data_IF_073977269064
#
_entry.id   IF_073977269064
#
_cell.length_a   1.000
_cell.length_b   1.000
_cell.length_c   1.000
_cell.angle_alpha   90.00
_cell.angle_beta   90.00
_cell.angle_gamma   90.00
#
_symmetry.space_group_name_H-M   'P 1'
#
loop_
_entity.id
_entity.type
_entity.pdbx_description
1 polymer ?
#
# COMPACT_ATOMS: atom_id res chain seq x y z
N UNK A 1 10.58 0.80 9.11
CA UNK A 1 11.34 -0.19 9.54
C UNK A 1 12.16 0.27 10.62
N UNK A 2 11.45 0.04 11.87
CA UNK A 2 12.25 0.52 13.07
C UNK A 2 12.15 -0.64 14.64
N UNK A 3 11.43 -1.72 13.48
CA UNK A 3 12.12 -3.13 14.85
C UNK A 3 13.26 -3.53 14.71
N UNK A 4 13.96 -3.38 13.97
CA UNK A 4 15.28 -3.27 14.14
C UNK A 4 16.32 -2.09 14.90
N UNK A 5 15.68 -1.19 15.18
CA UNK A 5 16.30 0.32 15.79
C UNK A 5 15.54 -0.18 17.58
N UNK A 6 14.66 -0.36 17.84
CA UNK A 6 13.62 -0.71 19.07
C UNK A 6 14.66 -1.75 19.56
N UNK A 7 14.12 -3.24 19.03
CA UNK A 7 14.64 -4.07 18.85
C UNK A 7 16.12 -4.95 18.10
N UNK A 8 17.12 -4.34 17.89
CA UNK A 8 18.36 -4.40 17.40
C UNK A 8 18.89 -5.98 16.95
N UNK A 9 18.60 -6.68 18.43
CA UNK A 9 18.80 -8.43 18.90
C UNK A 9 17.86 -8.91 17.65
N UNK A 10 16.29 -8.70 18.34
CA UNK A 10 15.62 -9.77 17.29
C UNK A 10 15.01 -9.29 15.97
N UNK A 11 15.62 -8.44 15.00
CA UNK A 11 15.76 -7.86 13.96
C UNK A 11 16.76 -8.52 13.87
N UNK A 12 18.06 -8.11 14.22
CA UNK A 12 19.15 -9.19 13.52
C UNK A 12 19.06 -10.49 13.54
N UNK A 13 18.03 -11.04 14.53
CA UNK A 13 17.85 -12.87 14.43
C UNK A 13 17.20 -13.10 13.36
N UNK A 14 16.10 -12.00 13.11
CA UNK A 14 14.99 -12.90 11.98
C UNK A 14 15.61 -12.70 10.89
N UNK A 15 16.38 -11.94 10.94
CA UNK A 15 17.17 -11.75 9.16
C UNK A 15 18.16 -12.79 9.01
N UNK A 16 18.80 -13.30 10.02
CA UNK A 16 19.70 -14.69 10.22
C UNK A 16 19.20 -15.67 9.74
N UNK A 17 18.18 -15.91 11.05
CA UNK A 17 17.14 -17.38 10.72
C UNK A 17 17.40 -18.05 9.03
N UNK A 18 17.46 -19.42 9.70
CA UNK A 18 17.50 -20.54 8.23
C UNK A 18 16.28 -20.18 7.33
N UNK A 19 16.40 -20.05 6.23
CA UNK A 19 14.89 -19.77 5.60
C UNK A 19 13.94 -21.19 5.72
N UNK A 20 14.24 -21.86 6.27
CA UNK A 20 13.17 -23.45 6.70
C UNK A 20 12.53 -22.93 8.32
N UNK A 21 13.49 -21.74 9.17
CA UNK A 21 12.73 -21.74 10.47
C UNK A 21 11.77 -20.22 10.32
N UNK A 22 12.43 -19.62 8.78
CA UNK A 22 11.50 -18.10 8.35
C UNK A 22 10.25 -18.74 7.85
N UNK A 23 10.43 -20.22 7.61
CA UNK A 23 8.84 -20.42 6.23
C UNK A 23 8.26 -20.92 7.67
N UNK A 24 8.19 -21.08 8.53
CA UNK A 24 7.85 -21.67 9.63
C UNK A 24 6.75 -20.64 10.28
N UNK A 25 7.74 -20.04 10.93
CA UNK A 25 7.49 -18.49 11.47
C UNK A 25 6.96 -17.44 10.80
N UNK A 26 7.12 -17.18 9.41
CA UNK A 26 6.82 -16.22 9.00
C UNK A 26 6.19 -16.69 7.28
N UNK A 27 5.61 -17.74 7.21
CA UNK A 27 4.93 -18.35 5.98
C UNK A 27 4.43 -17.51 5.03
N UNK A 28 3.35 -16.58 5.39
CA UNK A 28 2.88 -15.47 5.08
C UNK A 28 3.77 -14.60 3.46
N UNK A 29 5.08 -13.73 4.66
CA UNK A 29 5.83 -13.28 4.23
C UNK A 29 7.09 -14.21 3.20
N UNK A 30 7.45 -15.07 3.22
CA UNK A 30 8.36 -16.11 2.55
C UNK A 30 7.27 -16.57 1.40
N UNK A 31 5.92 -17.37 1.77
CA UNK A 31 5.22 -17.56 0.07
C UNK A 31 4.53 -15.90 -0.88
N UNK A 32 4.69 -14.72 -0.44
CA UNK A 32 4.93 -13.76 -1.35
C UNK A 32 6.21 -13.47 -1.74
N UNK A 33 7.42 -13.86 -1.09
CA UNK A 33 8.59 -13.52 -1.88
C UNK A 33 9.27 -14.58 -2.70
N UNK A 34 8.40 -15.87 -2.60
CA UNK A 34 8.93 -16.84 -3.70
C UNK A 34 7.59 -16.84 -4.86
N UNK A 35 6.35 -16.41 -4.77
CA UNK A 35 5.65 -15.59 -5.92
C UNK A 35 6.03 -14.22 -6.64
N UNK A 36 6.46 -13.47 -5.98
CA UNK A 36 7.34 -12.00 -6.26
C UNK A 36 8.63 -12.58 -6.97
N UNK A 37 9.35 -13.47 -6.55
CA UNK A 37 10.38 -14.45 -7.37
C UNK A 37 9.96 -14.85 -8.52
N UNK A 38 9.28 -15.89 -8.19
CA UNK A 38 8.57 -16.64 -9.66
C UNK A 38 7.92 -15.44 -10.45
N UNK A 39 7.63 -14.47 -10.34
CA UNK A 39 7.06 -13.47 -11.70
C UNK A 39 8.35 -12.93 -11.94
N UNK A 40 8.64 -12.49 -10.90
CA UNK A 40 10.59 -11.97 -11.77
C UNK A 40 11.29 -12.81 -12.75
N UNK A 41 11.24 -13.52 -12.60
CA UNK A 41 11.74 -14.66 -13.12
C UNK A 41 11.03 -14.97 -14.58
N UNK A 42 9.98 -15.07 -14.36
CA UNK A 42 9.32 -15.16 -15.67
C UNK A 42 9.18 -14.16 -16.74
N UNK A 43 9.09 -12.64 -15.78
CA UNK A 43 9.44 -11.44 -16.64
C UNK A 43 10.03 -11.50 -17.49
N UNK A 44 11.60 -11.84 -16.85
CA UNK A 44 12.89 -11.78 -17.24
C UNK A 44 13.12 -12.73 -18.17
N UNK A 45 12.63 -13.40 -18.24
CA UNK A 45 12.65 -15.35 -19.07
C UNK A 45 12.07 -14.83 -20.16
N UNK A 46 10.60 -14.34 -20.36
CA UNK A 46 10.15 -14.15 -21.40
C UNK A 46 10.82 -13.10 -22.49
N UNK A 47 11.58 -12.11 -22.52
CA UNK A 47 12.36 -11.27 -23.08
C UNK A 47 13.41 -12.22 -23.62
N UNK A 48 14.44 -13.21 -23.24
CA UNK A 48 15.45 -14.03 -23.67
C UNK A 48 14.84 -14.34 -24.90
N UNK A 49 13.65 -15.40 -25.16
CA UNK A 49 13.17 -16.48 -26.52
C UNK A 49 12.60 -15.23 -27.76
N UNK A 50 12.24 -13.93 -27.47
CA UNK A 50 11.57 -12.88 -28.23
C UNK A 50 12.34 -12.51 -28.80
N UNK A 51 13.38 -12.64 -29.92
CA UNK A 51 14.55 -11.80 -30.35
C UNK A 51 13.48 -10.70 -31.81
N UNK A 52 12.48 -9.93 -31.37
CA UNK A 52 11.44 -9.26 -32.40
C UNK A 52 11.67 -7.87 -31.56
N UNK A 53 11.71 -6.98 -32.40
CA UNK A 53 11.68 -5.08 -31.75
C UNK A 53 9.99 -4.93 -31.21
N UNK A 54 9.67 -5.85 -30.68
CA UNK A 54 8.17 -5.61 -30.43
C UNK A 54 7.73 -6.87 -28.75
N UNK A 55 9.11 -7.27 -28.08
CA UNK A 55 8.52 -7.27 -26.77
C UNK A 55 8.90 -6.31 -25.46
N UNK A 56 7.45 -5.86 -24.97
CA UNK A 56 6.88 -4.91 -23.89
C UNK A 56 7.81 -5.13 -22.75
N UNK A 57 8.71 -4.05 -23.12
CA UNK A 57 9.46 -4.17 -21.78
C UNK A 57 9.15 -3.82 -20.47
N UNK A 58 8.94 -4.48 -19.24
CA UNK A 58 8.05 -3.86 -18.43
C UNK A 58 9.29 -3.50 -17.08
N UNK A 59 8.39 -2.88 -15.87
CA UNK A 59 9.64 -1.98 -14.92
C UNK A 59 10.28 -2.90 -14.29
N UNK A 60 10.68 -4.37 -14.13
CA UNK A 60 11.75 -5.20 -14.01
C UNK A 60 12.55 -5.09 -15.27
N UNK A 61 12.53 -4.84 -16.09
CA UNK A 61 13.63 -4.74 -17.18
C UNK A 61 14.09 -3.41 -17.54
N UNK A 62 13.95 -2.50 -17.10
CA UNK A 62 13.89 -1.39 -17.04
C UNK A 62 15.45 -0.91 -15.67
N UNK A 63 15.01 -1.72 -14.70
CA UNK A 63 15.49 -1.74 -13.25
C UNK A 63 16.52 -2.71 -13.41
N UNK A 64 16.53 -3.84 -14.37
CA UNK A 64 17.93 -4.85 -14.11
C UNK A 64 18.63 -4.01 -15.35
N UNK A 65 17.97 -3.17 -16.34
CA UNK A 65 19.16 -2.37 -17.41
C UNK A 65 20.10 -1.04 -16.96
N UNK A 66 21.41 -1.49 -17.15
CA UNK A 66 22.22 -0.59 -16.80
C UNK A 66 21.95 0.79 -17.51
N UNK A 67 22.37 1.95 -16.85
CA UNK A 67 22.24 3.02 -17.59
C UNK A 67 23.41 3.91 -16.96
N UNK A 68 24.35 4.25 -17.80
CA UNK A 68 25.76 4.81 -17.80
C UNK A 68 25.26 6.68 -17.69
N UNK A 69 24.74 6.94 -17.90
CA UNK A 69 24.46 9.20 -17.75
C UNK A 69 23.63 9.15 -16.57
N UNK A 70 23.24 7.83 -15.58
CA UNK A 70 22.63 8.33 -14.50
C UNK A 70 23.82 7.39 -13.34
N UNK A 71 24.57 7.10 -14.04
CA UNK A 71 25.44 6.66 -13.08
C UNK A 71 25.01 5.12 -11.77
N UNK A 72 23.70 4.17 -12.99
CA UNK A 72 23.27 3.53 -12.13
C UNK A 72 23.70 1.86 -12.93
N UNK A 73 24.04 1.10 -12.12
CA UNK A 73 24.48 -0.65 -12.53
C UNK A 73 23.25 -1.21 -12.90
N UNK A 74 21.94 -1.18 -12.97
CA UNK A 74 20.90 -2.37 -12.71
C UNK A 74 21.08 -3.31 -11.59
N UNK A 75 19.77 -3.10 -11.28
CA UNK A 75 19.38 -3.95 -10.07
C UNK A 75 19.45 -5.71 -9.95
N UNK A 76 19.97 -6.08 -9.10
CA UNK A 76 20.47 -7.70 -8.52
C UNK A 76 18.81 -8.24 -8.34
N UNK A 77 19.03 -9.69 -8.92
CA UNK A 77 17.88 -10.16 -9.19
C UNK A 77 17.00 -10.32 -7.49
N UNK A 78 17.56 -10.42 -6.48
CA UNK A 78 17.50 -10.13 -4.89
C UNK A 78 16.91 -8.80 -4.47
N UNK A 79 17.07 -7.99 -5.19
CA UNK A 79 17.06 -6.70 -5.23
C UNK A 79 15.49 -6.52 -6.17
N UNK A 80 15.09 -6.67 -7.07
CA UNK A 80 14.37 -7.01 -8.33
C UNK A 80 12.65 -7.85 -7.44
N UNK A 81 13.37 -9.16 -6.96
CA UNK A 81 12.37 -9.30 -5.62
C UNK A 81 11.77 -8.80 -4.51
N UNK A 82 13.01 -7.96 -4.08
CA UNK A 82 12.61 -6.46 -3.10
C UNK A 82 12.03 -5.89 -3.20
N UNK A 83 11.78 -5.02 -4.52
CA UNK A 83 11.00 -4.20 -5.38
C UNK A 83 9.77 -4.85 -5.90
N UNK A 84 9.59 -5.91 -6.23
CA UNK A 84 7.79 -6.63 -6.52
C UNK A 84 7.37 -6.98 -5.37
N UNK A 85 7.81 -7.09 -4.27
CA UNK A 85 6.99 -7.63 -2.77
C UNK A 85 7.38 -5.60 -2.36
N UNK A 86 7.67 -4.66 -2.63
CA UNK A 86 7.31 -3.55 -2.28
C UNK A 86 6.08 -3.00 -3.17
N UNK A 87 5.73 -3.40 -4.46
CA UNK A 87 5.11 -2.72 -5.55
C UNK A 87 3.56 -3.64 -4.97
N UNK A 88 3.70 -5.16 -4.59
CA UNK A 88 2.32 -5.93 -4.61
C UNK A 88 2.10 -5.28 -3.13
N UNK A 89 2.78 -4.96 -2.13
CA UNK A 89 2.28 -4.36 -0.81
C UNK A 89 1.75 -3.43 -1.17
N UNK A 90 2.59 -2.21 -1.30
CA UNK A 90 2.05 -0.83 -1.32
C UNK A 90 0.88 -0.58 -2.52
N UNK A 91 0.60 -1.00 -3.67
CA UNK A 91 -0.46 -1.37 -4.65
C UNK A 91 -1.57 -1.70 -4.48
N UNK A 92 -1.07 -3.05 -3.95
CA UNK A 92 -2.65 -3.74 -3.63
C UNK A 92 -3.73 -3.04 -3.14
N UNK A 93 -3.35 -3.53 -1.74
CA UNK A 93 -4.63 -2.73 -0.66
C UNK A 93 -4.84 -1.40 -0.33
N UNK A 94 -4.08 -0.73 -0.59
CA UNK A 94 -4.37 1.04 -1.24
C UNK A 94 -5.24 1.07 -2.47
N UNK A 95 -4.80 0.57 -3.29
CA UNK A 95 -6.23 0.66 -4.82
C UNK A 95 -7.34 0.05 -4.57
N UNK A 96 -7.20 -1.10 -3.92
CA UNK A 96 -8.71 -2.12 -3.55
C UNK A 96 -9.11 -1.35 -3.04
N UNK A 97 -8.84 -0.43 -2.12
CA UNK A 97 -9.55 -0.09 -0.70
C UNK A 97 -9.92 1.23 -1.43
N UNK A 98 -9.30 2.17 -2.07
CA UNK A 98 -10.06 2.76 -2.91
C UNK A 98 -10.97 2.88 -3.91
N UNK A 99 -11.01 2.00 -4.52
CA UNK A 99 -11.60 0.87 -5.29
C UNK A 99 -13.30 0.77 -4.74
N UNK A 100 -13.05 -0.04 -3.74
CA UNK A 100 -14.63 -0.31 -3.31
C UNK A 100 -15.10 0.88 -2.53
N UNK A 101 -14.49 1.88 -2.11
CA UNK A 101 -14.67 3.59 -1.72
C UNK A 101 -15.61 4.20 -2.47
N UNK A 102 -14.81 4.38 -4.10
CA UNK A 102 -15.67 4.69 -5.40
C UNK A 102 -16.84 4.37 -5.96
N UNK A 103 -16.81 2.83 -5.79
CA UNK A 103 -17.85 2.26 -6.05
C UNK A 103 -18.85 2.20 -5.13
N UNK A 104 -19.05 2.14 -3.75
CA UNK A 104 -20.25 2.38 -2.78
C UNK A 104 -20.47 3.68 -2.17
N UNK A 105 -19.63 4.70 -2.88
CA UNK A 105 -20.03 6.30 -2.92
C UNK A 105 -21.01 6.53 -4.07
N UNK A 106 -20.32 6.09 -5.39
CA UNK A 106 -20.87 6.15 -6.79
C UNK A 106 -22.36 5.60 -7.15
N UNK A 107 -22.46 4.33 -6.23
CA UNK A 107 -23.77 3.63 -5.89
C UNK A 107 -24.90 4.07 -5.48
N UNK A 108 -24.36 4.51 -4.39
CA UNK A 108 -25.05 5.43 -3.19
C UNK A 108 -25.81 6.38 -3.62
N UNK A 109 -25.80 7.31 -4.57
CA UNK A 109 -25.79 8.24 -5.67
C UNK A 109 -25.97 8.44 -6.95
N UNK A 110 -27.39 8.23 -7.13
CA UNK A 110 -27.84 8.01 -8.48
C UNK A 110 -27.59 9.26 -9.81
N UNK A 111 -27.66 9.93 -8.70
CA UNK A 111 -26.93 11.60 -9.66
C UNK A 111 -25.64 11.49 -10.47
N UNK A 112 -24.42 11.28 -8.96
CA UNK A 112 -23.14 10.60 -9.47
C UNK A 112 -23.11 9.61 -10.08
N UNK A 113 -23.61 8.32 -10.20
CA UNK A 113 -23.74 7.34 -10.96
C UNK A 113 -23.98 7.81 -12.73
N UNK A 114 -25.56 8.37 -12.67
CA UNK A 114 -25.87 8.80 -14.06
C UNK A 114 -24.73 9.65 -14.65
N UNK A 115 -24.21 11.01 -14.14
CA UNK A 115 -23.20 11.63 -14.72
C UNK A 115 -21.61 10.75 -15.23
N UNK A 116 -21.65 10.29 -14.42
CA UNK A 116 -20.36 9.25 -14.64
C UNK A 116 -20.73 8.41 -15.59
N UNK A 117 -21.61 7.85 -15.63
CA UNK A 117 -22.11 6.91 -17.29
C UNK A 117 -21.74 7.73 -18.49
N UNK A 118 -22.23 9.11 -17.83
CA UNK A 118 -23.25 9.49 -19.24
C UNK A 118 -21.22 10.22 -19.97
N UNK A 119 -20.58 10.58 -19.06
CA UNK A 119 -19.08 10.74 -19.37
C UNK A 119 -18.47 9.93 -20.08
N UNK A 120 -18.67 8.36 -19.29
CA UNK A 120 -17.81 7.17 -19.85
C UNK A 120 -18.54 6.56 -20.96
N UNK A 121 -19.63 7.16 -21.50
CA UNK A 121 -19.96 6.54 -23.07
C UNK A 121 -19.64 7.41 -23.76
N UNK A 122 -19.57 8.77 -23.63
CA UNK A 122 -18.98 9.78 -24.66
C UNK A 122 -17.57 9.74 -25.15
N UNK A 123 -16.69 8.76 -23.74
CA UNK A 123 -15.53 8.01 -23.87
C UNK A 123 -15.31 6.74 -24.65
N UNK A 124 -16.96 5.83 -24.54
CA UNK A 124 -16.78 4.62 -24.78
C UNK A 124 -15.14 3.86 -26.05
N UNK A 125 -15.62 4.61 -27.31
CA UNK A 125 -14.30 4.24 -28.26
C UNK A 125 -13.05 3.96 -27.96
N UNK A 126 -12.68 5.45 -27.06
CA UNK A 126 -11.44 5.34 -26.56
C UNK A 126 -10.92 4.57 -25.15
N UNK A 127 -12.26 3.88 -24.96
CA UNK A 127 -12.08 2.61 -23.52
C UNK A 127 -11.81 1.48 -24.09
N UNK A 128 -13.28 1.44 -25.01
CA UNK A 128 -13.43 -0.29 -25.22
C UNK A 128 -12.64 -0.82 -26.63
N UNK A 129 -12.13 0.24 -27.68
CA UNK A 129 -11.73 0.28 -28.60
C UNK A 129 -10.15 0.29 -28.82
N UNK A 130 -9.88 1.58 -28.34
CA UNK A 130 -8.28 2.09 -28.57
C UNK A 130 -7.87 1.99 -27.70
N UNK A 131 -8.22 1.74 -26.60
CA UNK A 131 -7.71 1.80 -25.00
C UNK A 131 -6.77 2.51 -24.75
N UNK A 132 -6.89 4.12 -25.29
CA UNK A 132 -6.09 5.09 -25.40
C UNK A 132 -6.31 6.20 -24.02
N UNK A 133 -5.06 5.53 -23.28
CA UNK A 133 -4.47 6.40 -22.00
C UNK A 133 -4.27 7.73 -21.59
N UNK A 134 -4.36 8.20 -22.75
CA UNK A 134 -3.96 9.90 -22.43
C UNK A 134 -5.23 10.05 -22.69
N UNK A 135 -6.32 10.07 -23.59
CA UNK A 135 -7.53 10.13 -23.16
C UNK A 135 -8.47 9.88 -22.28
N UNK A 136 -8.59 8.54 -21.50
CA UNK A 136 -8.72 7.69 -20.49
C UNK A 136 -8.89 8.78 -18.72
N UNK A 137 -7.05 8.88 -18.67
CA UNK A 137 -6.94 9.53 -17.66
C UNK A 137 -7.36 11.07 -17.64
N UNK A 138 -7.58 11.72 -18.78
CA UNK A 138 -7.91 12.78 -18.86
C UNK A 138 -9.44 13.32 -18.51
N UNK A 139 -10.65 12.36 -18.81
CA UNK A 139 -11.81 12.35 -18.12
C UNK A 139 -12.25 13.41 -16.79
N UNK A 140 -12.74 14.53 -16.89
CA UNK A 140 -12.40 15.17 -15.97
C UNK A 140 -13.37 14.85 -14.82
N UNK A 141 -14.90 13.99 -14.96
CA UNK A 141 -15.71 13.67 -13.82
C UNK A 141 -15.20 12.40 -13.11
N UNK A 142 -14.74 11.61 -13.62
CA UNK A 142 -13.93 10.47 -13.57
C UNK A 142 -12.78 10.76 -12.56
N UNK A 143 -11.96 11.74 -13.06
CA UNK A 143 -10.83 12.24 -12.76
C UNK A 143 -11.55 13.15 -10.95
N UNK A 144 -12.32 13.68 -10.57
CA UNK A 144 -13.37 14.02 -9.80
C UNK A 144 -13.66 13.33 -8.91
N UNK A 145 -14.02 12.32 -9.05
CA UNK A 145 -14.92 10.99 -8.79
C UNK A 145 -13.23 10.71 -7.77
N UNK A 146 -12.90 10.14 -8.51
CA UNK A 146 -11.18 9.67 -7.93
C UNK A 146 -10.16 10.37 -6.85
N UNK A 147 -10.41 11.95 -7.02
CA UNK A 147 -10.03 12.86 -6.24
C UNK A 147 -10.84 12.67 -5.05
N UNK A 148 -11.64 12.79 -5.31
CA UNK A 148 -13.06 12.58 -4.10
C UNK A 148 -12.68 11.66 -2.98
N UNK A 149 -12.55 10.38 -3.43
CA UNK A 149 -12.86 9.32 -3.11
C UNK A 149 -11.40 9.20 -2.16
N UNK A 150 -10.35 9.87 -2.80
CA UNK A 150 -9.06 9.56 -2.07
C UNK A 150 -9.00 10.73 -0.80
N UNK A 151 -9.98 11.86 -0.93
CA UNK A 151 -9.80 12.89 0.11
C UNK A 151 -11.00 12.34 1.03
N UNK A 152 -11.86 11.52 1.16
CA UNK A 152 -12.98 10.79 1.85
C UNK A 152 -12.17 9.35 2.84
N UNK A 153 -11.40 8.90 1.75
CA UNK A 153 -11.10 7.33 2.32
C UNK A 153 -9.69 7.66 2.07
N UNK A 154 -8.83 7.25 3.25
CA UNK A 154 -7.27 7.48 3.50
C UNK A 154 -7.42 5.79 3.54
N UNK A 155 -6.58 5.15 2.51
CA UNK A 155 -6.38 3.59 2.35
C UNK A 155 -5.21 3.33 3.32
N UNK A 156 -4.30 4.40 3.66
CA UNK A 156 -3.27 4.70 4.73
C UNK A 156 -3.80 5.96 5.93
N UNK A 157 -3.87 5.27 7.46
CA UNK A 157 -4.03 6.35 7.97
C UNK A 157 -3.23 7.18 8.43
N UNK A 158 -3.13 8.02 7.81
CA UNK A 158 -2.34 9.62 7.88
C UNK A 158 -1.10 9.36 6.95
N UNK A 159 -0.10 9.93 7.46
CA UNK A 159 1.37 10.57 6.82
C UNK A 159 2.54 9.41 7.10
N UNK A 160 3.15 8.92 5.76
CA UNK A 160 4.13 8.01 5.95
C UNK A 160 4.97 8.50 7.08
N UNK A 161 5.39 7.61 8.23
CA UNK A 161 6.40 8.31 9.09
C UNK A 161 7.67 8.80 8.64
N UNK A 162 8.22 9.94 9.06
CA UNK A 162 9.56 10.67 9.07
C UNK A 162 10.43 10.55 10.06
N UNK A 163 12.08 10.36 9.70
CA UNK A 163 12.89 11.11 11.04
C UNK A 163 13.31 11.98 10.69
N UNK A 164 13.35 13.05 11.82
CA UNK A 164 13.33 14.36 12.05
C UNK A 164 15.75 13.80 12.03
N UNK A 165 16.59 14.31 11.40
CA UNK A 165 17.52 14.54 12.21
C UNK A 165 18.06 14.47 13.29
N UNK A 166 19.36 14.01 13.56
CA UNK A 166 19.81 14.29 15.25
C UNK A 166 19.73 15.20 15.48
N UNK A 167 20.31 16.37 15.26
CA UNK A 167 20.48 17.96 15.35
C UNK A 167 19.21 18.56 15.22
N UNK A 168 17.60 18.34 15.11
CA UNK A 168 16.37 18.62 14.69
C UNK A 168 16.58 19.07 13.60
N UNK A 169 15.17 20.19 13.44
CA UNK A 169 14.64 20.97 12.38
C UNK A 169 13.60 21.78 12.77
N UNK A 170 13.95 22.85 12.06
CA UNK A 170 13.05 23.71 12.27
C UNK A 170 12.05 24.09 10.89
N UNK A 171 10.47 23.70 11.28
CA UNK A 171 9.33 24.07 10.43
C UNK A 171 8.66 24.91 10.90
N UNK A 172 9.04 26.11 10.31
CA UNK A 172 8.60 27.09 10.04
C UNK A 172 9.20 27.87 11.35
N UNK A 173 8.43 28.53 12.49
CA UNK A 173 9.10 29.20 13.72
C UNK A 173 9.23 27.37 14.90
N UNK A 174 8.73 26.43 14.37
CA UNK A 174 8.90 25.55 15.26
C UNK A 174 9.70 24.60 15.37
N UNK A 175 10.70 24.60 16.19
CA UNK A 175 11.45 23.65 16.29
C UNK A 175 10.90 22.09 16.76
N UNK A 176 11.33 20.53 15.60
CA UNK A 176 11.00 19.56 16.16
C UNK A 176 12.79 18.96 16.32
N UNK A 177 12.22 17.96 17.31
CA UNK A 177 13.58 17.13 17.76
C UNK A 177 13.11 15.74 17.65
N UNK A 178 13.55 14.57 17.37
CA UNK A 178 13.70 13.71 17.09
C UNK A 178 12.02 12.92 17.78
N UNK A 179 12.01 13.03 18.72
CA UNK A 179 10.51 12.42 19.74
C UNK A 179 9.82 12.80 18.93
N UNK A 180 9.17 13.70 18.59
CA UNK A 180 8.05 14.45 18.03
C UNK A 180 7.29 14.07 17.03
N UNK A 181 7.91 13.57 16.10
CA UNK A 181 7.40 12.73 14.74
C UNK A 181 7.08 12.15 14.77
N UNK A 182 7.28 10.61 15.68
CA UNK A 182 6.72 9.50 16.64
C UNK A 182 5.55 9.71 17.22
N UNK A 183 5.16 10.86 17.53
CA UNK A 183 4.04 11.45 18.15
C UNK A 183 2.66 11.72 17.16
N UNK A 184 2.80 11.58 16.33
CA UNK A 184 1.35 11.77 15.29
C UNK A 184 0.79 10.51 15.38
N UNK A 185 1.60 9.25 15.39
CA UNK A 185 0.66 8.17 14.94
C UNK A 185 -0.01 7.78 16.99
N UNK A 186 0.88 7.96 18.09
CA UNK A 186 0.42 7.93 18.80
C UNK A 186 -0.59 9.07 19.62
N UNK A 187 -0.56 10.19 18.77
CA UNK A 187 -1.77 11.51 19.59
C UNK A 187 -2.52 11.08 18.45
N UNK A 188 -2.74 10.37 17.10
CA UNK A 188 -3.94 10.00 16.86
C UNK A 188 -4.44 8.90 17.40
N UNK A 189 -3.81 7.80 17.45
CA UNK A 189 -4.68 6.46 18.56
C UNK A 189 -4.77 7.09 20.08
N UNK A 190 -4.33 8.43 20.43
CA UNK A 190 -4.55 8.73 22.01
C UNK A 190 -5.46 9.35 21.54
N UNK A 191 -5.88 10.50 20.44
CA UNK A 191 -6.67 11.67 20.36
C UNK A 191 -8.05 10.09 20.25
N UNK A 192 -7.68 9.42 19.69
CA UNK A 192 -9.28 8.22 18.79
C UNK A 192 -9.88 7.84 20.33
N UNK A 193 -8.91 7.61 21.51
CA UNK A 193 -9.44 6.86 22.54
C UNK A 193 -9.55 7.44 23.66
N UNK A 194 -8.92 9.35 23.92
CA UNK A 194 -9.69 9.82 24.51
C UNK A 194 -11.16 10.57 24.02
N UNK A 195 -11.12 10.69 23.28
CA UNK A 195 -12.51 11.12 22.79
C UNK A 195 -13.55 10.01 22.98
N UNK A 196 -13.37 8.92 22.51
CA UNK A 196 -14.77 8.05 22.34
C UNK A 196 -14.46 6.96 23.81
N UNK A 197 -15.64 6.45 24.48
CA UNK A 197 -15.52 5.31 25.10
C UNK A 197 -16.11 4.15 24.59
N UNK A 198 -15.18 3.02 24.17
CA UNK A 198 -15.97 1.91 23.29
C UNK A 198 -16.07 0.97 24.14
N UNK A 199 -16.79 0.12 23.50
CA UNK A 199 -16.60 -1.79 23.73
C UNK A 199 -16.69 -2.31 22.53
N UNK A 200 -16.05 -3.73 22.40
CA UNK A 200 -16.59 -4.49 21.44
C UNK A 200 -17.81 -5.06 21.50
N UNK A 201 -18.09 -4.73 20.03
CA UNK A 201 -18.98 -5.56 19.56
C UNK A 201 -19.69 -6.81 18.49
N UNK A 202 -19.86 -7.67 19.15
CA UNK A 202 -19.99 -9.43 17.92
C UNK A 202 -18.70 -9.28 17.70
N UNK A 203 -17.68 -8.89 18.48
CA UNK A 203 -16.16 -8.97 18.39
C UNK A 203 -15.95 -10.00 19.65
N UNK A 204 -14.90 -11.01 19.44
CA UNK A 204 -13.98 -11.44 20.54
C UNK A 204 -12.98 -11.79 19.70
N UNK A 205 -12.34 -12.85 20.71
CA UNK A 205 -10.85 -13.82 20.55
C UNK A 205 -11.18 -14.70 19.02
N UNK A 206 -12.25 -15.55 18.77
CA UNK A 206 -12.50 -16.59 17.55
C UNK A 206 -12.37 -15.32 16.14
N UNK A 207 -12.74 -13.66 16.74
CA UNK A 207 -13.49 -12.86 15.31
C UNK A 207 -11.54 -13.04 14.60
N UNK A 208 -10.86 -13.65 15.00
CA UNK A 208 -9.25 -13.48 14.89
C UNK A 208 -8.41 -14.88 14.94
N UNK A 209 -8.24 -15.40 13.78
CA UNK A 209 -6.71 -16.24 13.17
C UNK A 209 -5.39 -15.17 13.41
N UNK A 210 -4.56 -16.10 14.21
CA UNK A 210 -3.18 -15.91 13.89
C UNK A 210 -2.97 -16.84 12.59
N UNK A 211 -2.91 -15.84 11.61
CA UNK A 211 -1.91 -16.80 10.16
C UNK A 211 -0.25 -16.70 10.70
N UNK A 212 -0.16 -16.05 11.34
CA UNK A 212 1.57 -16.50 11.78
C UNK A 212 1.75 -16.16 13.17
N UNK A 213 3.05 -15.65 13.25
CA UNK A 213 3.87 -15.24 14.31
C UNK A 213 3.67 -14.21 14.40
N UNK A 214 3.28 -13.12 13.72
CA UNK A 214 2.94 -12.18 13.75
C UNK A 214 1.78 -11.02 12.88
N UNK A 215 1.51 -11.85 12.15
CA UNK A 215 0.16 -11.70 11.94
C UNK A 215 -0.99 -12.02 12.00
N UNK A 216 -2.17 -11.26 12.56
CA UNK A 216 -3.31 -11.28 12.72
C UNK A 216 -4.44 -11.19 11.70
N UNK A 217 -4.69 -11.78 11.64
CA UNK A 217 -6.17 -12.23 10.46
C UNK A 217 -7.45 -11.80 10.89
N UNK A 218 -8.34 -10.85 10.48
CA UNK A 218 -9.79 -10.76 11.09
C UNK A 218 -10.45 -11.83 10.01
N UNK A 219 -11.32 -12.78 10.51
CA UNK A 219 -12.44 -13.75 10.18
C UNK A 219 -13.03 -13.34 9.61
N UNK A 220 -14.01 -11.96 10.34
CA UNK A 220 -14.93 -10.97 9.80
C UNK A 220 -14.58 -9.83 10.28
N UNK A 221 -15.18 -8.63 9.84
CA UNK A 221 -14.45 -7.00 10.23
C UNK A 221 -14.80 -6.98 11.66
N UNK A 222 -13.73 -6.42 12.35
CA UNK A 222 -13.82 -5.64 13.97
C UNK A 222 -14.62 -4.73 14.01
N UNK A 223 -15.37 -5.05 14.67
CA UNK A 223 -17.29 -3.64 15.49
C UNK A 223 -16.85 -3.52 16.49
N UNK A 224 -16.91 -2.10 16.45
CA UNK A 224 -16.81 -1.59 17.89
C UNK A 224 -18.17 -0.61 18.17
N UNK A 225 -18.72 -0.67 19.16
CA UNK A 225 -19.85 0.52 19.26
C UNK A 225 -18.68 1.55 20.26
N UNK A 226 -19.06 2.57 19.61
CA UNK A 226 -19.05 3.89 20.49
C UNK A 226 -20.21 3.69 21.55
N UNK A 227 -19.74 3.85 22.96
CA UNK A 227 -20.89 4.19 24.31
C UNK A 227 -20.87 5.39 24.28
N UNK A 228 -19.85 6.39 24.48
CA UNK A 228 -20.04 7.50 24.12
C UNK A 228 -19.03 8.09 23.31
N UNK A 229 -19.17 9.76 22.95
CA UNK A 229 -18.25 10.87 22.70
C UNK A 229 -18.31 12.20 23.52
N UNK A 230 -17.40 12.04 23.87
CA UNK A 230 -17.06 13.34 25.06
C UNK A 230 -16.87 14.61 24.40
N UNK A 231 -16.72 14.93 22.77
CA UNK A 231 -17.30 15.73 22.30
C UNK A 231 -18.84 15.97 21.34
N UNK A 232 -19.98 15.39 21.89
CA UNK A 232 -20.97 15.67 21.34
C UNK A 232 -21.90 15.84 22.27
#
# INVERSE_FOLDING_TARGET
MRFTKNFPILGAICLNLPNRVKKHLLPGHINLAEQCKSLVENVLDQNQEKSTHQAKKTMFHLLREPDQEKNYPGMGLDALINEALLFTIGGSHTTAYTLSYAVYHVLSAPEILSRLRNELEGASTAINKEFDWHRIKNLPYLTAIIKETLRISSGIPGNLPRVVPDEGVYVQSQFIQEDLAYMEIYLCLALFFLRFDMELFETDETSIEWSDFVLAVNKKPVMVRITKDHLA
#
